data_IF_021018822232
#
_entry.id   IF_021018822232
#
_cell.length_a   1.000
_cell.length_b   1.000
_cell.length_c   1.000
_cell.angle_alpha   90.00
_cell.angle_beta   90.00
_cell.angle_gamma   90.00
#
_symmetry.space_group_name_H-M   'P 1'
#
loop_
_entity.id
_entity.type
_entity.pdbx_description
1 polymer ?
#
# COMPACT_ATOMS: atom_id res chain seq x y z
N UNK A 1 26.64 -19.30 -30.84
CA UNK A 1 25.28 -19.40 -29.80
C UNK A 1 24.58 -18.68 -30.06
N UNK A 2 23.06 -18.79 -30.57
CA UNK A 2 22.14 -18.51 -30.14
C UNK A 2 21.64 -18.31 -28.92
N UNK A 3 20.98 -17.50 -28.33
CA UNK A 3 20.73 -17.61 -26.87
C UNK A 3 19.31 -17.63 -27.54
N UNK A 4 18.94 -19.08 -26.63
CA UNK A 4 17.43 -19.30 -27.55
C UNK A 4 16.52 -18.76 -26.64
N UNK A 5 15.63 -17.48 -26.79
CA UNK A 5 14.97 -16.68 -25.53
C UNK A 5 14.12 -17.78 -25.55
N UNK A 6 14.03 -18.16 -24.25
CA UNK A 6 13.15 -19.23 -23.42
C UNK A 6 11.93 -18.34 -23.37
N UNK A 7 11.13 -19.24 -24.45
CA UNK A 7 9.67 -18.71 -24.22
C UNK A 7 9.06 -18.05 -22.80
N UNK A 8 9.21 -16.88 -22.67
CA UNK A 8 8.89 -17.00 -21.09
C UNK A 8 7.18 -16.84 -20.94
N UNK A 9 7.32 -17.75 -19.83
CA UNK A 9 5.81 -18.58 -20.22
C UNK A 9 4.84 -17.53 -19.65
N UNK A 10 3.51 -17.02 -20.23
CA UNK A 10 2.47 -16.07 -20.11
C UNK A 10 1.86 -16.12 -18.50
N UNK A 11 2.38 -16.76 -17.44
CA UNK A 11 1.95 -16.45 -16.47
C UNK A 11 3.02 -15.85 -15.78
N UNK A 12 4.07 -16.34 -16.06
CA UNK A 12 5.25 -15.69 -15.59
C UNK A 12 5.56 -13.90 -15.83
N UNK A 13 5.39 -13.73 -17.06
CA UNK A 13 5.13 -12.45 -17.61
C UNK A 13 3.98 -11.63 -17.34
N UNK A 14 2.52 -12.16 -16.72
CA UNK A 14 1.93 -11.36 -16.10
C UNK A 14 2.05 -11.41 -14.46
N UNK A 15 2.46 -11.99 -14.03
CA UNK A 15 3.20 -11.98 -12.79
C UNK A 15 3.94 -10.77 -12.58
N UNK A 16 4.96 -10.69 -13.43
CA UNK A 16 6.34 -9.83 -13.47
C UNK A 16 5.59 -8.15 -13.44
N UNK A 17 4.74 -8.37 -14.97
CA UNK A 17 3.63 -6.91 -15.20
C UNK A 17 3.11 -6.52 -14.04
N UNK A 18 2.58 -7.39 -13.05
CA UNK A 18 1.42 -7.24 -11.75
C UNK A 18 2.53 -6.73 -10.76
N UNK A 19 3.28 -7.47 -10.41
CA UNK A 19 4.15 -6.27 -9.62
C UNK A 19 5.10 -5.09 -10.16
N UNK A 20 5.41 -5.30 -11.13
CA UNK A 20 6.10 -4.11 -11.82
C UNK A 20 4.71 -2.99 -11.91
N UNK A 21 3.79 -3.14 -12.35
CA UNK A 21 3.00 -1.77 -11.58
C UNK A 21 2.44 -1.84 -10.61
N UNK A 22 2.61 -2.76 -9.89
CA UNK A 22 2.53 -2.59 -7.92
C UNK A 22 3.32 -1.82 -7.41
N UNK A 23 4.71 -1.68 -7.98
CA UNK A 23 6.14 -1.01 -7.48
C UNK A 23 5.39 -0.01 -8.38
N UNK A 24 5.04 0.42 -9.45
CA UNK A 24 5.45 1.60 -9.81
C UNK A 24 4.31 2.54 -9.08
N UNK A 25 3.13 1.83 -8.83
CA UNK A 25 2.12 2.76 -7.75
C UNK A 25 2.68 2.70 -6.82
N UNK A 26 3.26 1.66 -6.14
CA UNK A 26 3.89 2.20 -4.51
C UNK A 26 4.65 3.37 -4.68
N UNK A 27 5.14 3.66 -5.30
CA UNK A 27 6.40 4.40 -5.81
C UNK A 27 5.87 6.23 -5.72
N UNK A 28 4.70 5.83 -6.89
CA UNK A 28 3.83 7.08 -6.72
C UNK A 28 2.90 7.83 -5.38
N UNK A 29 2.60 6.30 -5.14
CA UNK A 29 1.40 6.63 -4.09
C UNK A 29 1.56 7.03 -2.68
N UNK A 30 3.12 6.82 -2.62
CA UNK A 30 3.72 6.58 -1.35
C UNK A 30 4.13 7.76 -0.46
N UNK A 31 4.61 8.97 -1.91
CA UNK A 31 4.60 10.29 -1.34
C UNK A 31 3.34 10.88 -1.40
N UNK A 32 2.48 10.96 -1.90
CA UNK A 32 1.25 11.29 -2.22
C UNK A 32 0.97 11.78 -1.29
N UNK A 33 0.47 10.26 -0.55
CA UNK A 33 -0.50 9.95 0.92
C UNK A 33 0.36 10.67 1.99
N UNK A 34 1.60 11.03 1.53
CA UNK A 34 2.30 11.83 2.72
C UNK A 34 2.24 13.38 3.02
N UNK A 35 2.21 13.66 1.71
CA UNK A 35 1.84 14.92 1.23
C UNK A 35 0.84 15.28 1.63
N UNK A 36 -0.39 14.53 1.39
CA UNK A 36 -1.87 14.58 1.48
C UNK A 36 -1.94 14.13 3.07
N UNK A 37 -1.63 13.49 4.28
CA UNK A 37 -1.79 13.89 5.28
C UNK A 37 -0.52 14.97 5.97
N UNK A 38 0.28 15.35 5.73
CA UNK A 38 0.64 16.30 5.83
C UNK A 38 -0.17 17.63 5.85
N UNK A 39 -0.94 17.78 4.68
CA UNK A 39 -1.43 19.05 4.14
C UNK A 39 -2.35 19.23 5.29
N UNK A 40 -3.30 17.98 5.72
CA UNK A 40 -4.39 17.72 6.07
C UNK A 40 -4.51 18.35 7.19
N UNK A 41 -3.18 17.59 7.82
CA UNK A 41 -2.84 17.41 9.49
C UNK A 41 -2.93 19.42 9.43
N UNK A 42 -1.99 20.01 8.56
CA UNK A 42 -1.48 21.56 8.56
C UNK A 42 -3.33 22.02 8.25
N UNK A 43 -3.90 21.27 7.52
CA UNK A 43 -5.39 22.20 7.13
C UNK A 43 -6.36 22.11 9.43
N UNK A 44 -6.17 21.18 9.47
CA UNK A 44 -7.01 20.54 10.58
C UNK A 44 -6.19 21.64 11.75
N UNK A 45 -4.75 21.96 11.81
CA UNK A 45 -4.65 22.46 12.81
C UNK A 45 -4.44 24.20 13.06
N UNK A 46 -4.64 24.35 11.92
CA UNK A 46 -4.88 25.89 11.04
C UNK A 46 -6.53 26.21 11.52
N UNK A 47 -7.61 25.34 11.10
CA UNK A 47 -9.05 25.76 11.39
C UNK A 47 -9.40 25.62 13.51
N UNK A 48 -8.81 24.29 13.80
CA UNK A 48 -8.89 24.74 15.34
C UNK A 48 -7.83 25.47 16.08
N UNK A 49 -6.77 26.39 15.72
CA UNK A 49 -6.24 27.05 16.11
C UNK A 49 -6.43 28.80 15.60
N UNK A 50 -7.65 28.74 15.17
CA UNK A 50 -8.53 30.00 14.63
C UNK A 50 -9.74 29.31 14.28
N UNK A 51 -10.28 28.98 14.99
CA UNK A 51 -11.96 28.40 14.98
C UNK A 51 -12.69 29.68 15.33
N UNK A 52 -12.28 30.28 16.41
CA UNK A 52 -13.37 32.01 16.90
C UNK A 52 -13.18 32.74 15.77
N UNK A 53 -11.66 32.97 15.05
CA UNK A 53 -11.63 34.06 14.30
C UNK A 53 -12.73 33.66 12.71
N UNK A 54 -12.66 32.42 12.17
CA UNK A 54 -13.26 31.57 11.45
C UNK A 54 -14.95 31.67 11.30
N UNK A 55 -14.88 31.21 12.91
CA UNK A 55 -15.91 31.10 13.01
C UNK A 55 -17.49 32.39 12.85
N UNK A 56 -16.63 33.50 13.00
CA UNK A 56 -17.54 34.64 11.76
C UNK A 56 -17.84 34.59 10.78
N UNK A 57 -16.85 34.15 9.83
CA UNK A 57 -17.26 33.99 8.57
C UNK A 57 -17.78 32.53 8.18
N UNK A 58 -17.58 31.51 8.25
CA UNK A 58 -17.93 29.81 8.38
C UNK A 58 -18.43 29.47 9.70
N UNK A 59 -20.22 29.28 9.26
CA UNK A 59 -20.89 28.91 10.30
C UNK A 59 -20.07 27.42 10.82
N UNK A 60 -20.20 27.83 12.27
CA UNK A 60 -19.87 26.67 13.37
C UNK A 60 -20.22 25.10 13.14
N UNK A 61 -21.46 24.21 12.67
CA UNK A 61 -22.04 23.39 11.59
C UNK A 61 -21.19 22.75 11.07
N UNK A 62 -21.01 23.85 9.81
CA UNK A 62 -19.80 23.49 8.66
C UNK A 62 -18.59 23.12 8.83
N UNK A 63 -17.98 23.72 9.82
CA UNK A 63 -16.78 23.97 10.50
C UNK A 63 -16.47 22.18 11.09
N UNK A 64 -17.79 21.96 12.39
CA UNK A 64 -17.29 20.99 12.68
C UNK A 64 -17.61 19.68 11.96
N UNK A 65 -18.42 19.68 10.82
CA UNK A 65 -18.54 18.77 9.57
C UNK A 65 -17.11 18.17 9.04
N UNK A 66 -16.41 19.58 8.57
CA UNK A 66 -15.18 19.15 7.91
C UNK A 66 -14.21 18.87 8.20
N UNK A 67 -13.76 19.19 10.20
CA UNK A 67 -13.13 18.16 11.11
C UNK A 67 -13.54 17.16 11.33
N UNK A 68 -14.60 16.24 11.17
CA UNK A 68 -15.36 15.03 11.30
C UNK A 68 -14.59 14.57 10.22
N UNK A 69 -15.01 14.76 8.45
CA UNK A 69 -14.01 14.46 7.56
C UNK A 69 -13.32 14.17 7.15
N UNK A 70 -12.32 15.40 7.97
CA UNK A 70 -10.64 15.19 8.24
C UNK A 70 -10.06 14.46 8.97
N UNK A 71 -10.85 14.23 9.89
CA UNK A 71 -10.51 12.83 10.99
C UNK A 71 -10.89 11.70 10.54
N UNK A 72 -11.65 11.47 9.81
CA UNK A 72 -11.73 10.11 8.91
C UNK A 72 -10.89 9.90 8.26
N UNK A 73 -10.55 11.30 7.24
CA UNK A 73 -9.64 11.29 5.82
C UNK A 73 -8.16 11.05 6.74
N UNK A 74 -7.73 11.16 7.88
CA UNK A 74 -6.40 10.96 8.74
C UNK A 74 -6.72 9.24 9.30
N UNK A 75 -7.83 8.62 9.42
CA UNK A 75 -7.75 7.28 9.89
C UNK A 75 -7.41 6.39 8.54
N UNK A 76 -8.32 7.09 7.75
CA UNK A 76 -8.20 6.17 5.99
C UNK A 76 -6.74 6.08 5.74
N UNK A 77 -6.09 7.44 5.72
CA UNK A 77 -4.53 7.49 5.74
C UNK A 77 -3.12 6.32 6.49
N UNK A 78 -3.66 6.48 7.51
CA UNK A 78 -3.18 5.54 8.29
C UNK A 78 -3.23 4.18 7.82
N UNK A 79 -4.35 3.33 7.62
CA UNK A 79 -4.34 2.42 6.92
C UNK A 79 -3.63 1.91 5.63
N UNK A 80 -4.09 3.12 4.68
CA UNK A 80 -2.99 3.54 3.38
C UNK A 80 -1.69 3.22 3.43
N UNK A 81 -1.42 4.24 4.52
CA UNK A 81 0.42 3.68 4.71
C UNK A 81 0.47 2.32 5.20
N UNK A 82 0.08 1.46 5.98
CA UNK A 82 -0.19 0.15 6.87
C UNK A 82 0.21 -0.62 5.33
N UNK A 83 -0.45 -0.51 4.44
CA UNK A 83 -0.81 -1.24 3.61
C UNK A 83 0.27 -0.98 2.40
N UNK A 84 0.81 0.36 2.37
CA UNK A 84 1.92 0.97 1.50
C UNK A 84 3.22 0.15 2.15
N UNK A 85 3.40 -0.08 3.27
CA UNK A 85 4.52 -0.58 4.12
C UNK A 85 4.87 -1.76 3.93
N UNK A 86 3.08 -2.95 3.65
CA UNK A 86 3.54 -4.19 3.49
C UNK A 86 3.68 -4.39 1.81
N UNK A 87 3.22 -3.92 1.03
CA UNK A 87 3.21 -3.59 -0.57
C UNK A 87 4.86 -3.58 -0.88
N UNK A 88 5.36 -2.57 0.25
CA UNK A 88 7.05 -2.34 -0.27
C UNK A 88 7.56 -3.04 0.53
N UNK A 89 7.56 -4.03 1.49
CA UNK A 89 7.82 -5.07 2.43
C UNK A 89 8.05 -5.98 1.44
N UNK A 90 6.90 -6.68 0.83
CA UNK A 90 6.59 -7.91 -0.10
C UNK A 90 7.46 -7.19 -1.47
N UNK A 91 7.54 -6.05 -1.96
CA UNK A 91 8.16 -6.12 -3.50
C UNK A 91 9.75 -6.31 -3.06
N UNK A 92 10.17 -5.45 -1.67
CA UNK A 92 12.05 -5.55 -1.56
C UNK A 92 12.23 -7.33 -1.24
N UNK A 93 10.99 -7.82 -0.29
CA UNK A 93 11.58 -9.33 0.01
C UNK A 93 11.55 -10.06 -1.05
N UNK A 94 10.52 -10.15 -2.81
CA UNK A 94 10.93 -10.42 -4.06
C UNK A 94 12.54 -10.09 -4.57
N UNK A 95 12.87 -9.10 -4.64
CA UNK A 95 14.49 -8.73 -5.33
C UNK A 95 15.01 -9.25 -4.09
N UNK A 96 15.26 -9.12 -2.57
CA UNK A 96 15.91 -9.92 -2.34
C UNK A 96 16.10 -11.43 -2.20
N UNK A 97 14.98 -11.90 -2.42
CA UNK A 97 14.44 -13.57 -2.57
C UNK A 97 15.13 -14.36 -3.95
N UNK A 98 15.03 -13.07 -5.17
CA UNK A 98 15.97 -13.45 -6.42
C UNK A 98 17.46 -13.41 -6.15
N UNK A 99 18.00 -12.64 -5.68
CA UNK A 99 19.11 -12.44 -5.62
C UNK A 99 19.50 -13.86 -4.57
N UNK A 100 19.03 -14.28 -3.78
CA UNK A 100 19.00 -14.96 -2.78
C UNK A 100 19.29 -16.51 -3.83
N UNK A 101 17.95 -16.83 -4.62
CA UNK A 101 17.82 -17.88 -5.61
C UNK A 101 19.05 -17.74 -6.89
N UNK A 102 19.33 -16.71 -6.63
CA UNK A 102 21.04 -17.01 -7.98
C UNK A 102 22.08 -17.31 -7.19
N UNK A 103 22.43 -16.84 -5.54
CA UNK A 103 23.25 -17.49 -5.30
C UNK A 103 23.13 -18.99 -4.74
N UNK A 104 21.81 -19.40 -4.48
CA UNK A 104 21.39 -20.75 -4.15
C UNK A 104 22.25 -22.12 -5.59
N UNK A 105 21.92 -21.01 -7.15
CA UNK A 105 22.17 -21.65 -8.15
C UNK A 105 23.27 -22.00 -8.09
N UNK A 106 24.43 -20.46 -7.88
CA UNK A 106 25.56 -20.74 -8.27
C UNK A 106 26.66 -22.00 -7.07
N UNK A 107 25.58 -21.98 -6.21
CA UNK A 107 26.58 -22.79 -5.18
C UNK A 107 26.21 -23.91 -5.11
N UNK A 108 25.82 -24.72 -6.14
CA UNK A 108 25.60 -25.34 -6.54
C UNK A 108 25.21 -26.58 -5.11
N UNK A 109 24.42 -25.89 -4.15
CA UNK A 109 24.23 -26.87 -3.01
C UNK A 109 22.66 -27.54 -3.13
N UNK A 110 22.18 -28.43 -2.87
CA UNK A 110 20.83 -28.84 -2.80
C UNK A 110 20.52 -28.01 -1.87
N UNK A 111 19.15 -27.58 -2.42
CA UNK A 111 17.81 -26.46 -1.41
C UNK A 111 16.91 -27.13 -1.23
N UNK A 112 16.95 -27.08 0.33
CA UNK A 112 15.84 -27.84 0.74
C UNK A 112 14.51 -26.99 1.10
N UNK A 113 13.65 -27.12 0.27
CA UNK A 113 12.34 -25.90 0.09
C UNK A 113 12.15 -25.92 1.77
N UNK A 114 11.62 -27.23 2.28
CA UNK A 114 10.75 -27.18 3.56
C UNK A 114 11.71 -26.71 5.05
N UNK A 115 13.08 -27.04 4.99
CA UNK A 115 13.85 -26.16 5.77
C UNK A 115 13.35 -24.85 5.69
N UNK A 116 13.44 -24.45 4.24
CA UNK A 116 13.46 -22.80 4.08
C UNK A 116 12.31 -22.05 4.69
N UNK A 117 10.95 -22.99 4.38
CA UNK A 117 9.70 -22.66 4.91
C UNK A 117 9.56 -22.76 6.32
N UNK A 118 10.12 -23.22 7.05
CA UNK A 118 10.37 -23.71 8.59
C UNK A 118 11.08 -22.96 9.54
N UNK A 119 11.87 -22.54 8.59
CA UNK A 119 12.80 -21.61 9.40
C UNK A 119 12.18 -19.89 8.93
N UNK A 120 11.16 -19.68 7.69
CA UNK A 120 11.06 -18.57 7.91
C UNK A 120 10.24 -18.09 8.14
N UNK A 121 9.17 -19.66 8.93
CA UNK A 121 7.34 -19.30 9.27
C UNK A 121 7.68 -18.97 10.71
N UNK A 122 9.30 -19.73 11.63
CA UNK A 122 9.73 -19.43 12.58
C UNK A 122 9.58 -17.65 12.95
N UNK A 123 10.26 -17.01 11.91
CA UNK A 123 10.74 -16.10 12.34
C UNK A 123 9.32 -14.96 11.91
N UNK A 124 8.04 -15.39 11.84
CA UNK A 124 6.77 -14.44 11.51
C UNK A 124 6.02 -14.68 12.63
N UNK A 125 5.40 -13.84 12.62
CA UNK A 125 4.44 -13.53 13.98
C UNK A 125 2.98 -14.88 13.80
N UNK A 126 2.17 -15.26 14.51
CA UNK A 126 0.98 -16.26 14.16
C UNK A 126 0.46 -16.04 13.28
N UNK A 127 -0.18 -14.40 13.26
CA UNK A 127 -1.48 -14.39 11.78
C UNK A 127 -0.16 -13.95 10.43
N UNK A 128 0.99 -13.85 10.68
CA UNK A 128 1.53 -13.54 9.26
C UNK A 128 1.98 -14.91 8.80
N UNK A 129 2.26 -16.15 9.74
CA UNK A 129 2.21 -17.15 9.45
C UNK A 129 1.39 -18.22 8.73
N UNK A 130 0.28 -17.75 9.07
CA UNK A 130 -1.14 -18.52 8.37
C UNK A 130 -0.77 -17.88 6.92
N UNK A 131 -0.70 -16.81 6.89
CA UNK A 131 -0.82 -16.00 5.77
C UNK A 131 0.46 -16.65 4.67
N UNK A 132 1.70 -16.89 5.04
CA UNK A 132 3.21 -17.32 4.98
C UNK A 132 2.82 -18.63 4.50
N UNK A 133 2.31 -19.65 4.90
CA UNK A 133 2.01 -20.59 5.15
C UNK A 133 1.22 -20.85 3.67
N UNK A 134 -0.25 -20.56 3.67
CA UNK A 134 -1.18 -20.59 2.61
C UNK A 134 -0.57 -19.96 1.14
N UNK A 135 0.73 -18.72 0.93
CA UNK A 135 1.26 -18.30 -0.09
C UNK A 135 1.96 -19.46 -0.39
N UNK A 136 2.85 -20.19 0.39
CA UNK A 136 3.86 -21.29 0.18
C UNK A 136 3.60 -22.59 -0.15
N UNK A 137 2.13 -22.89 0.59
CA UNK A 137 1.63 -24.05 -0.31
C UNK A 137 1.03 -23.99 -1.66
N UNK A 138 0.68 -22.97 -1.79
CA UNK A 138 0.45 -22.22 -3.43
C UNK A 138 1.33 -22.04 -4.26
N UNK A 139 2.58 -21.65 -4.11
CA UNK A 139 4.07 -21.82 -4.72
C UNK A 139 4.29 -23.41 -5.25
N UNK A 140 4.47 -24.03 -3.71
CA UNK A 140 4.56 -25.88 -4.11
C UNK A 140 3.26 -26.19 -4.87
N UNK A 141 2.40 -25.89 -4.95
CA UNK A 141 1.53 -26.90 -6.28
C UNK A 141 1.37 -25.97 -7.57
N UNK A 142 2.61 -25.14 -7.78
CA UNK A 142 2.84 -24.38 -8.72
C UNK A 142 1.67 -23.74 -9.50
N UNK A 143 2.14 -22.70 -8.61
CA UNK A 143 1.25 -21.52 -8.90
C UNK A 143 2.39 -19.89 -8.53
N UNK A 144 2.96 -19.86 -9.30
CA UNK A 144 4.16 -18.96 -8.71
C UNK A 144 3.44 -17.90 -9.04
N UNK A 145 2.79 -17.15 -9.59
CA UNK A 145 1.87 -16.42 -9.78
C UNK A 145 1.05 -15.79 -8.66
N UNK A 146 0.47 -16.84 -7.48
CA UNK A 146 -0.39 -16.23 -6.50
C UNK A 146 0.07 -14.99 -5.56
N UNK A 147 1.64 -14.53 -5.28
CA UNK A 147 2.22 -13.93 -4.58
C UNK A 147 1.88 -12.81 -5.53
N UNK A 148 2.52 -12.65 -6.62
CA UNK A 148 2.27 -11.42 -7.40
C UNK A 148 0.63 -10.79 -7.41
N UNK A 149 -0.45 -11.47 -7.52
CA UNK A 149 -1.68 -11.80 -7.68
C UNK A 149 -1.80 -10.58 -6.27
N UNK A 150 -1.16 -11.31 -5.17
CA UNK A 150 -1.72 -10.94 -3.91
C UNK A 150 -1.32 -9.49 -3.31
N UNK A 151 0.17 -8.96 -3.86
CA UNK A 151 0.94 -8.18 -3.84
C UNK A 151 -0.35 -6.98 -4.87
N UNK A 152 -0.38 -7.28 -5.80
CA UNK A 152 -1.27 -6.41 -7.15
C UNK A 152 -2.33 -5.94 -6.42
N UNK A 153 -3.09 -7.27 -5.90
CA UNK A 153 -4.13 -6.88 -4.60
C UNK A 153 -4.13 -5.71 -3.96
N UNK A 154 -3.42 -5.82 -2.97
CA UNK A 154 -2.97 -5.34 -1.63
C UNK A 154 -2.39 -3.69 -2.21
N UNK A 155 -1.76 -3.55 -3.09
CA UNK A 155 -1.76 -2.57 -3.84
C UNK A 155 -2.98 -1.38 -4.93
N UNK A 156 -3.19 -2.42 -5.28
CA UNK A 156 -5.07 -1.52 -5.81
C UNK A 156 -5.77 -1.39 -4.31
N UNK A 157 -6.01 -2.06 -3.39
CA UNK A 157 -6.83 -1.43 -1.83
C UNK A 157 -6.28 -0.29 -1.21
N UNK A 158 -4.84 -0.35 -1.54
CA UNK A 158 -3.84 1.18 -0.85
C UNK A 158 -4.65 2.06 -1.79
N UNK A 159 -4.23 1.60 -3.42
CA UNK A 159 -5.11 2.99 -4.43
C UNK A 159 -6.27 3.89 -4.01
N UNK A 160 -7.41 2.80 -3.85
CA UNK A 160 -8.36 2.69 -2.94
C UNK A 160 -8.95 3.66 -1.97
N UNK A 161 -7.80 3.12 -1.17
CA UNK A 161 -8.06 3.93 0.10
C UNK A 161 -7.34 5.64 0.20
N UNK A 162 -6.51 5.40 -0.45
CA UNK A 162 -5.88 6.66 -0.93
C UNK A 162 -6.62 7.85 -1.88
N UNK A 163 -7.25 7.52 -2.92
CA UNK A 163 -8.49 7.86 -3.66
C UNK A 163 -9.61 8.59 -2.76
N UNK A 164 -10.08 7.78 -1.68
CA UNK A 164 -10.96 7.89 -0.29
C UNK A 164 -10.47 8.88 0.26
N UNK A 165 -9.63 8.73 0.92
CA UNK A 165 -8.87 10.33 1.41
C UNK A 165 -9.31 11.31 0.94
N UNK A 166 -8.46 11.01 -0.41
CA UNK A 166 -8.29 12.68 -1.26
C UNK A 166 -9.57 13.40 -1.23
N UNK A 167 -10.78 12.35 -1.72
CA UNK A 167 -12.53 12.88 -1.69
C UNK A 167 -12.41 13.31 -0.69
N UNK A 168 -12.37 12.76 0.74
CA UNK A 168 -13.28 13.18 1.94
C UNK A 168 -12.56 14.60 2.39
N UNK A 169 -10.85 15.00 1.91
CA UNK A 169 -10.70 16.51 2.31
C UNK A 169 -11.21 17.27 1.02
N UNK A 170 -11.15 16.89 -0.62
CA UNK A 170 -11.84 17.60 -1.10
C UNK A 170 -13.18 18.21 -0.99
N UNK A 171 -14.01 16.67 -0.21
CA UNK A 171 -15.23 17.39 0.23
C UNK A 171 -15.65 18.00 1.62
N UNK A 172 -14.61 18.04 2.26
CA UNK A 172 -14.43 18.89 4.06
C UNK A 172 -13.93 20.26 3.27
N UNK A 173 -13.17 20.43 2.26
CA UNK A 173 -12.92 21.22 1.82
C UNK A 173 -14.29 22.44 1.58
N UNK A 174 -15.12 21.81 0.79
CA UNK A 174 -16.50 22.42 -0.20
C UNK A 174 -17.01 22.71 0.84
N UNK A 175 -17.18 21.76 2.01
CA UNK A 175 -18.17 22.02 3.31
C UNK A 175 -17.60 23.19 3.83
N UNK A 176 -16.70 23.69 3.79
CA UNK A 176 -16.32 24.73 4.23
C UNK A 176 -16.84 25.73 3.60
N UNK A 177 -16.33 25.99 2.16
CA UNK A 177 -16.96 26.94 1.44
C UNK A 177 -18.09 27.38 1.22
N UNK A 178 -19.09 25.77 0.77
CA UNK A 178 -20.61 26.18 1.12
C UNK A 178 -21.23 26.86 2.37
N UNK A 179 -20.35 26.96 3.94
CA UNK A 179 -20.83 27.25 4.62
C UNK A 179 -19.86 28.75 5.05
N UNK A 180 -19.94 29.14 3.97
CA UNK A 180 -19.05 30.78 4.01
C UNK A 180 -20.49 31.73 3.96
N UNK A 181 -20.66 32.33 4.96
CA UNK A 181 -21.31 33.66 5.30
C UNK A 181 -21.35 34.55 3.98
N UNK A 182 -22.09 34.69 2.95
CA UNK A 182 -22.32 35.61 2.18
C UNK A 182 -22.85 36.64 2.97
N UNK A 183 -22.08 37.72 3.47
CA UNK A 183 -22.29 39.33 3.86
C UNK A 183 -23.21 39.99 3.12
#
# INVERSE_FOLDING_TARGET
MSQEIKALNEHDAAGHSLVAAASKTNESLGPFSSWLIAGVGAAFSLLIANVDKISQFVCLYHIRIALLMLLIGLIVSIFARLLSAMVSAALGSREAGLGLAKQIQESGRPFDVKIFITEYERGLFPYQRWLARKSMDKAIAGDSVAVARMIAKLSQTQAILVLTETLLVAVAAGVLVVGLRTQ
#
